data_IF_995575933114
#
_entry.id   IF_995575933114
#
_cell.length_a   1.000
_cell.length_b   1.000
_cell.length_c   1.000
_cell.angle_alpha   90.00
_cell.angle_beta   90.00
_cell.angle_gamma   90.00
#
_symmetry.space_group_name_H-M   'P 1'
#
loop_
_entity.id
_entity.type
_entity.pdbx_description
1 polymer ?
#
# COMPACT_ATOMS: atom_id res chain seq x y z
N UNK A 1 4.33 7.23 -9.18
CA UNK A 1 4.31 6.00 -9.34
C UNK A 1 2.56 5.59 -9.77
N UNK A 2 2.42 4.60 -10.65
CA UNK A 2 1.13 4.21 -10.86
C UNK A 2 0.25 3.48 -9.67
N UNK A 3 -1.00 2.69 -10.11
CA UNK A 3 -1.55 1.91 -8.90
C UNK A 3 -0.75 0.25 -9.50
N UNK A 4 -0.22 -0.01 -8.20
CA UNK A 4 0.73 -1.10 -8.54
C UNK A 4 -0.35 -2.61 -8.67
N UNK A 5 -1.70 -2.44 -8.72
CA UNK A 5 -2.20 -3.76 -8.77
C UNK A 5 -2.66 -3.60 -10.24
N UNK A 6 -2.71 -2.36 -11.06
CA UNK A 6 -2.96 -2.55 -12.42
C UNK A 6 -2.39 -3.32 -13.41
N UNK A 7 -1.46 -4.24 -13.52
CA UNK A 7 -0.56 -4.84 -14.12
C UNK A 7 -1.22 -6.27 -13.32
N UNK A 8 -1.43 -6.39 -12.28
CA UNK A 8 -2.98 -7.79 -12.18
C UNK A 8 -3.88 -7.61 -13.08
N UNK A 9 -4.65 -6.67 -13.41
CA UNK A 9 -6.33 -6.68 -13.81
C UNK A 9 -5.26 -6.15 -15.71
N UNK A 10 -4.14 -6.64 -15.83
CA UNK A 10 -3.67 -6.37 -17.47
C UNK A 10 -3.64 -8.01 -17.60
N UNK A 11 -3.15 -8.58 -16.90
CA UNK A 11 -2.58 -10.15 -16.90
C UNK A 11 -3.62 -10.77 -16.86
N UNK A 12 -4.95 -10.57 -15.80
CA UNK A 12 -5.93 -11.31 -16.32
C UNK A 12 -6.81 -11.13 -16.74
N UNK A 13 -6.70 -9.86 -17.62
CA UNK A 13 -7.53 -9.71 -18.87
C UNK A 13 -7.11 -10.64 -19.96
N UNK A 14 -5.67 -10.81 -20.50
CA UNK A 14 -5.32 -11.25 -21.02
C UNK A 14 -5.36 -12.74 -21.31
N UNK A 15 -5.55 -13.45 -19.73
CA UNK A 15 -5.50 -14.97 -19.59
C UNK A 15 -7.04 -14.86 -19.38
N UNK A 16 -8.31 -14.93 -19.71
CA UNK A 16 -9.23 -15.20 -19.40
C UNK A 16 -10.25 -14.06 -20.18
N UNK A 17 -9.85 -13.43 -20.38
CA UNK A 17 -10.58 -12.06 -21.15
C UNK A 17 -11.84 -11.05 -20.72
N UNK A 18 -11.89 -11.52 -19.54
CA UNK A 18 -12.93 -10.85 -18.31
C UNK A 18 -11.69 -9.66 -17.21
N UNK A 19 -12.54 -8.24 -17.04
CA UNK A 19 -11.53 -7.39 -16.70
C UNK A 19 -11.99 -7.52 -14.48
N UNK A 20 -10.88 -7.79 -14.25
CA UNK A 20 -10.58 -7.99 -12.81
C UNK A 20 -10.99 -6.68 -11.93
N UNK A 21 -11.91 -6.80 -11.00
CA UNK A 21 -12.14 -5.81 -9.98
C UNK A 21 -11.15 -5.34 -9.24
N UNK A 22 -11.55 -4.04 -9.19
CA UNK A 22 -10.74 -3.43 -8.00
C UNK A 22 -10.55 -3.70 -6.72
N UNK A 23 -9.43 -3.88 -5.95
CA UNK A 23 -8.90 -4.07 -4.93
C UNK A 23 -10.14 -3.17 -3.58
N UNK A 24 -10.69 -4.13 -2.65
CA UNK A 24 -10.88 -3.51 -1.33
C UNK A 24 -10.19 -2.94 -1.12
N UNK A 25 -10.75 -2.09 0.10
CA UNK A 25 -9.55 -0.87 0.72
C UNK A 25 -8.82 -1.80 1.55
N UNK A 26 -8.91 -2.86 2.25
CA UNK A 26 -8.52 -3.75 2.98
C UNK A 26 -7.16 -4.07 2.44
N UNK A 27 -7.66 -5.20 1.07
CA UNK A 27 -6.99 -5.64 0.14
C UNK A 27 -5.58 -4.65 -0.34
N UNK A 28 -5.78 -3.55 -0.42
CA UNK A 28 -4.55 -2.49 -0.64
C UNK A 28 -4.00 -2.25 0.28
N UNK A 29 -4.37 -2.04 1.42
CA UNK A 29 -3.74 -1.61 2.58
C UNK A 29 -2.70 -3.62 3.00
N UNK A 30 -2.58 -4.32 2.61
CA UNK A 30 -2.37 -5.53 2.71
C UNK A 30 -1.03 -5.41 1.76
N UNK A 31 -1.24 -5.10 0.58
CA UNK A 31 -0.32 -5.06 -0.52
C UNK A 31 0.68 -4.04 0.12
N UNK A 32 0.37 -3.08 0.29
CA UNK A 32 1.07 -1.57 0.45
C UNK A 32 2.12 -1.93 2.10
N UNK A 33 1.12 -2.61 2.78
CA UNK A 33 2.07 -2.92 3.73
C UNK A 33 3.50 -4.06 3.29
N UNK A 34 2.46 -5.13 2.72
CA UNK A 34 4.14 -6.22 1.92
C UNK A 34 4.80 -5.27 1.30
N UNK A 35 4.47 -4.54 0.68
CA UNK A 35 5.83 -3.68 -0.04
C UNK A 35 6.64 -2.64 0.89
N UNK A 36 6.40 -2.30 2.34
CA UNK A 36 6.83 -1.74 3.35
C UNK A 36 8.05 -2.60 3.60
N UNK A 37 7.49 -3.76 3.96
CA UNK A 37 8.35 -5.42 4.27
C UNK A 37 9.52 -5.54 3.78
N UNK A 38 9.13 -5.56 2.42
CA UNK A 38 10.00 -5.86 1.40
C UNK A 38 11.06 -4.91 1.40
N UNK A 39 10.57 -3.62 1.08
CA UNK A 39 11.46 -1.94 1.18
C UNK A 39 12.58 -2.43 3.02
N UNK A 40 11.99 -2.92 3.93
CA UNK A 40 12.66 -2.83 5.13
C UNK A 40 13.46 -3.86 5.08
N UNK A 41 13.12 -5.15 4.40
CA UNK A 41 14.06 -6.59 4.48
C UNK A 41 15.28 -5.74 3.27
N UNK A 42 15.39 -5.07 2.53
CA UNK A 42 16.20 -4.85 1.56
C UNK A 42 17.28 -3.50 2.24
N UNK A 43 16.63 -2.40 2.81
CA UNK A 43 17.39 -0.95 2.81
C UNK A 43 17.14 -0.75 4.76
N UNK A 44 16.58 -1.52 5.63
CA UNK A 44 16.20 -1.41 6.95
C UNK A 44 15.08 -0.42 6.81
N UNK A 45 14.45 -0.65 7.84
CA UNK A 45 13.55 0.13 9.03
C UNK A 45 13.42 1.50 8.50
N UNK A 46 14.38 2.74 8.89
CA UNK A 46 14.47 3.92 8.79
C UNK A 46 14.54 4.51 7.50
N UNK A 47 15.12 4.01 6.33
CA UNK A 47 15.10 4.23 4.66
C UNK A 47 13.63 3.85 4.53
N UNK A 48 13.11 2.49 4.67
CA UNK A 48 12.06 2.21 3.95
C UNK A 48 11.04 2.70 4.59
N UNK A 49 10.45 3.18 5.28
CA UNK A 49 9.11 4.04 5.85
C UNK A 49 9.78 5.26 5.58
N UNK A 50 10.69 6.10 5.17
CA UNK A 50 10.63 7.37 4.47
C UNK A 50 10.25 7.68 3.03
N UNK A 51 11.19 6.71 2.73
CA UNK A 51 10.80 5.96 1.16
C UNK A 51 8.99 5.64 1.01
N UNK A 52 8.65 5.04 1.84
CA UNK A 52 7.13 4.38 1.94
C UNK A 52 6.21 5.59 1.81
N UNK A 53 6.59 6.57 2.79
CA UNK A 53 5.62 7.98 2.76
C UNK A 53 5.52 8.73 1.64
N UNK A 54 6.09 8.20 0.43
CA UNK A 54 5.89 8.76 -0.90
C UNK A 54 5.47 7.81 -1.36
N UNK A 55 5.43 6.60 -1.51
CA UNK A 55 4.21 5.41 -2.33
C UNK A 55 2.99 5.18 -1.86
N UNK A 56 2.90 5.78 -0.24
CA UNK A 56 1.51 5.24 0.30
C UNK A 56 0.35 5.77 -0.53
N UNK A 57 0.41 7.22 -0.97
CA UNK A 57 -0.56 7.75 -1.81
C UNK A 57 -1.13 7.08 -3.29
N UNK A 58 -0.32 6.08 -3.67
CA UNK A 58 -0.55 5.27 -4.63
C UNK A 58 -1.75 4.12 -4.50
N UNK A 59 -1.64 3.47 -3.28
CA UNK A 59 -2.42 2.78 -3.15
C UNK A 59 -3.82 3.19 -2.25
N UNK A 60 -3.54 4.36 -1.59
CA UNK A 60 -4.86 5.69 -1.08
C UNK A 60 -5.69 6.26 -2.23
N UNK A 61 -5.07 6.30 -3.94
CA UNK A 61 -6.08 7.25 -4.79
C UNK A 61 -7.37 6.60 -4.65
N UNK A 62 -8.49 7.36 -5.06
CA UNK A 62 -9.52 6.94 -5.20
C UNK A 62 -10.65 6.69 -3.91
N UNK A 63 -10.21 6.58 -2.61
CA UNK A 63 -10.45 5.69 -1.58
C UNK A 63 -11.14 6.79 -0.82
N UNK A 64 -12.52 7.01 -0.58
CA UNK A 64 -12.87 8.28 0.30
C UNK A 64 -12.86 8.56 1.44
N UNK A 65 -12.73 9.39 2.55
CA UNK A 65 -11.79 9.42 3.91
C UNK A 65 -10.56 9.24 3.86
N UNK A 66 -9.62 8.82 2.61
CA UNK A 66 -8.45 8.02 3.25
C UNK A 66 -7.21 9.71 3.17
N UNK A 67 -7.86 10.71 3.05
CA UNK A 67 -6.88 11.92 3.44
C UNK A 67 -6.28 11.83 4.96
N UNK A 68 -6.75 11.79 5.70
CA UNK A 68 -6.79 11.57 7.20
C UNK A 68 -5.06 10.69 7.23
N UNK A 69 -5.81 9.79 6.58
CA UNK A 69 -4.29 8.45 6.95
C UNK A 69 -3.41 8.80 5.87
N UNK A 70 -3.39 9.09 5.08
CA UNK A 70 -2.21 9.85 4.08
C UNK A 70 -1.35 10.57 5.06
N UNK A 71 -2.24 11.88 5.17
CA UNK A 71 -1.23 12.44 6.50
C UNK A 71 -0.58 12.45 7.74
N UNK A 72 -1.27 10.92 7.85
CA UNK A 72 -0.60 10.49 9.52
C UNK A 72 0.52 9.25 8.51
N UNK A 73 0.84 8.76 7.58
CA UNK A 73 1.38 7.74 6.75
C UNK A 73 2.41 8.84 6.87
N UNK A 74 2.05 10.41 6.00
CA UNK A 74 3.62 11.46 5.61
C UNK A 74 4.34 11.49 6.44
N UNK A 75 3.88 11.19 8.17
CA UNK A 75 4.67 11.99 9.25
C UNK A 75 5.31 11.06 9.99
N UNK A 76 4.69 9.32 9.82
CA UNK A 76 5.49 8.05 10.11
C UNK A 76 7.06 7.87 10.61
N UNK A 77 7.45 7.55 11.43
CA UNK A 77 9.26 7.28 11.09
C UNK A 77 9.06 6.10 11.62
N UNK A 78 8.54 5.32 11.68
CA UNK A 78 8.30 3.51 12.07
C UNK A 78 7.62 2.65 11.72
N UNK A 79 8.03 1.46 11.81
CA UNK A 79 7.27 0.68 10.91
C UNK A 79 5.61 0.40 11.80
N UNK A 80 6.29 0.45 13.17
CA UNK A 80 4.70 0.27 14.45
C UNK A 80 4.01 1.20 14.10
N UNK A 81 4.29 2.48 14.12
CA UNK A 81 3.42 3.85 13.42
C UNK A 81 2.30 2.95 12.35
N UNK A 82 3.12 2.84 11.07
CA UNK A 82 2.82 2.59 9.73
C UNK A 82 1.66 1.38 10.26
N UNK A 83 1.67 0.02 11.30
CA UNK A 83 0.97 -0.88 11.13
C UNK A 83 -0.38 -0.26 11.55
N UNK A 84 -0.44 0.88 13.09
CA UNK A 84 -1.05 1.12 13.96
C UNK A 84 -2.27 1.58 13.07
N UNK A 85 -1.55 2.49 12.01
CA UNK A 85 -2.30 3.52 11.05
C UNK A 85 -3.11 2.29 10.15
N UNK A 86 -2.39 1.52 9.85
CA UNK A 86 -3.32 0.60 8.60
C UNK A 86 -4.37 -0.47 9.29
N UNK A 87 -4.23 -0.89 10.67
CA UNK A 87 -5.31 -1.26 11.40
C UNK A 87 -4.94 -2.89 11.01
N UNK A 88 -3.68 -3.16 10.95
CA UNK A 88 -3.66 -4.56 10.65
C UNK A 88 -3.78 -5.16 11.94
N UNK A 89 -4.07 -6.52 11.84
CA UNK A 89 -4.32 -6.99 13.24
C UNK A 89 -2.73 -7.93 13.30
N UNK A 90 -2.35 -7.70 14.35
CA UNK A 90 -1.15 -8.84 14.91
C UNK A 90 -1.63 -9.36 15.15
N UNK A 91 -1.48 -10.87 14.27
CA UNK A 91 -1.27 -12.37 14.11
C UNK A 91 -0.25 -13.10 15.28
#
# INVERSE_FOLDING_TARGET
>A
MGNPYLFNQINHYFEIGEILHDLTFEDKMKIAYEHLKRLINLKGENVAVREFRGLAPHYLRGTSGAAKLRGAISQASTLAEIESLLQLDKD
#
